data_IF_003867011653
#
_entry.id   IF_003867011653
#
_cell.length_a   1.000
_cell.length_b   1.000
_cell.length_c   1.000
_cell.angle_alpha   90.00
_cell.angle_beta   90.00
_cell.angle_gamma   90.00
#
_symmetry.space_group_name_H-M   'P 1'
#
loop_
_entity.id
_entity.type
_entity.pdbx_description
1 polymer ?
#
# COMPACT_ATOMS: atom_id res chain seq x y z
N UNK A 1 -5.45 4.63 31.03
CA UNK A 1 -4.00 5.45 30.47
C UNK A 1 -3.36 4.42 29.42
N UNK A 2 -3.16 2.57 29.47
CA UNK A 2 -2.65 2.39 28.49
C UNK A 2 -3.24 1.63 27.16
N UNK A 3 -4.68 2.32 27.01
CA UNK A 3 -4.98 2.03 26.18
C UNK A 3 -5.09 3.33 24.88
N UNK A 4 -4.80 4.81 25.51
CA UNK A 4 -4.96 6.33 25.34
C UNK A 4 -3.34 6.35 24.70
N UNK A 5 -2.59 5.17 25.18
CA UNK A 5 -1.01 5.29 24.60
C UNK A 5 -0.47 4.16 23.00
N UNK A 6 -1.47 3.31 23.22
CA UNK A 6 -1.45 2.28 22.17
C UNK A 6 -1.98 2.95 21.07
N UNK A 7 -3.28 3.45 21.21
CA UNK A 7 -3.74 4.13 20.46
C UNK A 7 -2.90 5.34 19.01
N UNK A 8 -2.21 6.07 20.12
CA UNK A 8 -1.06 6.98 19.81
C UNK A 8 -0.56 7.37 18.65
N UNK A 9 0.22 5.82 17.97
CA UNK A 9 0.90 5.98 16.79
C UNK A 9 -0.30 5.19 16.02
N UNK A 10 -1.25 4.58 15.94
CA UNK A 10 -2.64 3.91 14.82
C UNK A 10 -3.25 5.55 14.88
N UNK A 11 -3.38 6.10 15.26
CA UNK A 11 -4.38 7.45 14.66
C UNK A 11 -3.60 8.56 14.61
N UNK A 12 -1.99 8.79 15.25
CA UNK A 12 -1.40 9.59 14.48
C UNK A 12 -0.30 9.30 13.29
N UNK A 13 -0.49 8.36 13.44
CA UNK A 13 0.86 7.44 12.18
C UNK A 13 0.14 7.13 11.32
N UNK A 14 -1.26 6.27 11.31
CA UNK A 14 -1.45 5.69 10.45
C UNK A 14 -2.47 6.80 9.38
N UNK A 15 -2.72 7.82 9.36
CA UNK A 15 -3.07 8.62 8.04
C UNK A 15 -1.62 9.26 6.94
N UNK A 16 -0.72 8.75 7.88
CA UNK A 16 0.34 9.33 7.10
C UNK A 16 0.97 8.28 5.98
N UNK A 17 0.56 7.17 6.48
CA UNK A 17 0.70 5.67 5.53
C UNK A 17 -0.70 5.66 4.82
N UNK A 18 -1.44 5.95 4.82
CA UNK A 18 -2.37 5.89 3.91
C UNK A 18 -2.46 6.27 2.50
N UNK A 19 -1.87 7.32 2.31
CA UNK A 19 -1.39 7.71 1.43
C UNK A 19 -0.39 7.47 0.59
N UNK A 20 -0.69 6.46 -0.64
CA UNK A 20 -0.38 5.71 -1.51
C UNK A 20 -0.08 6.22 -2.82
N UNK A 21 1.08 5.75 -3.35
CA UNK A 21 1.09 5.92 -4.74
C UNK A 21 -0.34 5.60 -5.65
N UNK A 22 -0.93 4.48 -5.13
CA UNK A 22 -2.31 4.06 -6.37
C UNK A 22 -3.46 5.12 -6.74
N UNK A 23 -3.27 6.22 -5.52
CA UNK A 23 -4.31 7.41 -6.02
C UNK A 23 -4.14 7.96 -7.39
N UNK A 24 -2.86 7.51 -7.92
CA UNK A 24 -2.54 8.28 -9.34
C UNK A 24 -2.58 7.34 -10.11
N UNK A 25 -2.86 5.75 -10.28
CA UNK A 25 -2.88 5.19 -11.30
C UNK A 25 -4.32 4.69 -11.20
N UNK A 26 -5.01 3.99 -9.67
CA UNK A 26 -6.17 3.72 -9.40
C UNK A 26 -7.60 3.90 -10.37
N UNK A 27 -7.48 5.81 -10.07
CA UNK A 27 -8.78 6.21 -10.94
C UNK A 27 -8.69 6.00 -12.33
N UNK A 28 -8.02 6.03 -13.07
CA UNK A 28 -7.75 5.72 -14.55
C UNK A 28 -7.95 4.49 -14.76
N UNK A 29 -7.57 3.44 -14.02
CA UNK A 29 -8.00 1.78 -14.19
C UNK A 29 -9.41 2.02 -13.87
N UNK A 30 -9.92 1.65 -12.81
CA UNK A 30 -11.41 1.73 -12.38
C UNK A 30 -12.38 2.58 -13.07
N UNK A 31 -12.21 3.67 -14.05
CA UNK A 31 -13.13 4.33 -14.85
C UNK A 31 -12.88 3.78 -15.91
N UNK A 32 -11.52 3.07 -16.77
CA UNK A 32 -12.14 2.34 -17.64
C UNK A 32 -12.26 1.04 -17.76
N UNK A 33 -12.48 0.16 -16.79
CA UNK A 33 -13.44 -1.25 -16.44
C UNK A 33 -15.00 -0.70 -16.05
N UNK A 34 -15.19 0.64 -15.59
CA UNK A 34 -16.63 0.82 -15.10
C UNK A 34 -17.23 1.61 -16.17
N UNK A 35 -16.61 2.07 -17.35
CA UNK A 35 -16.81 2.81 -18.17
C UNK A 35 -18.20 4.28 -18.12
N UNK A 36 -18.06 4.32 -17.11
CA UNK A 36 -19.09 5.59 -16.22
C UNK A 36 -18.20 6.10 -15.12
N UNK A 37 -18.36 7.76 -15.24
CA UNK A 37 -17.67 8.32 -13.77
C UNK A 37 -18.36 7.99 -12.79
N UNK A 38 -20.10 8.05 -12.79
CA UNK A 38 -20.86 7.67 -11.78
C UNK A 38 -20.41 6.19 -10.70
N UNK A 39 -20.57 4.74 -11.90
CA UNK A 39 -19.92 4.01 -11.37
C UNK A 39 -18.89 3.83 -10.56
N UNK A 40 -18.00 4.47 -11.12
CA UNK A 40 -16.57 4.42 -10.38
C UNK A 40 -16.56 5.39 -9.37
N UNK A 41 -16.83 6.05 -9.01
CA UNK A 41 -17.46 6.63 -7.04
C UNK A 41 -18.05 5.88 -7.07
N UNK A 42 -18.76 4.83 -6.93
CA UNK A 42 -19.59 3.88 -6.21
C UNK A 42 -18.49 2.53 -5.87
N UNK A 43 -17.66 2.43 -6.59
CA UNK A 43 -16.60 1.36 -6.46
C UNK A 43 -15.86 2.10 -5.33
N UNK A 44 -15.28 3.17 -5.80
CA UNK A 44 -14.65 3.80 -4.26
C UNK A 44 -15.04 4.24 -2.82
N UNK A 45 -16.66 4.40 -3.27
CA UNK A 45 -17.06 4.28 -1.99
C UNK A 45 -17.31 2.36 -1.11
N UNK A 46 -17.70 1.96 -2.16
CA UNK A 46 -17.79 0.47 -1.45
C UNK A 46 -16.12 -0.04 -0.99
N UNK A 47 -15.19 0.40 -2.00
CA UNK A 47 -13.77 0.03 -1.42
C UNK A 47 -13.44 0.85 -0.04
N UNK A 48 -14.12 1.92 0.40
CA UNK A 48 -13.86 2.61 1.53
C UNK A 48 -14.71 1.63 2.90
N UNK A 49 -15.83 1.51 2.29
CA UNK A 49 -16.29 0.68 3.84
C UNK A 49 -15.87 -0.60 4.13
N UNK A 50 -15.61 -1.22 3.06
CA UNK A 50 -14.85 -2.68 3.43
C UNK A 50 -13.66 -2.01 4.07
N UNK A 51 -12.81 -1.32 3.56
CA UNK A 51 -11.51 -1.06 4.25
C UNK A 51 -11.71 -0.01 5.65
N UNK A 52 -13.14 0.15 5.88
CA UNK A 52 -12.83 0.72 7.58
C UNK A 52 -13.37 -0.55 8.30
N UNK A 53 -14.26 -1.70 7.83
CA UNK A 53 -14.78 -2.66 8.08
C UNK A 53 -13.50 -3.55 9.11
N UNK A 54 -12.87 -3.69 7.59
CA UNK A 54 -11.12 -4.36 8.24
C UNK A 54 -10.47 -3.57 9.13
N UNK A 55 -10.37 -2.18 9.03
CA UNK A 55 -10.10 -1.41 10.11
C UNK A 55 -10.41 -1.42 11.70
N UNK A 56 -11.60 -1.67 11.58
CA UNK A 56 -12.41 -2.42 13.48
C UNK A 56 -12.07 -3.64 13.52
N UNK A 57 -11.73 -4.51 12.44
CA UNK A 57 -11.82 -6.38 12.52
C UNK A 57 -10.22 -5.66 13.25
N UNK A 58 -9.05 -5.13 12.52
CA UNK A 58 -7.92 -5.50 13.15
C UNK A 58 -7.67 -4.63 14.14
N UNK A 59 -8.41 -3.29 14.60
CA UNK A 59 -7.92 -2.60 15.87
C UNK A 59 -8.73 -3.81 16.91
N UNK A 60 -9.62 -4.71 16.80
CA UNK A 60 -9.73 -5.26 18.07
C UNK A 60 -8.92 -6.32 18.55
N UNK A 61 -8.31 -6.71 17.01
CA UNK A 61 -6.62 -7.54 17.64
C UNK A 61 -5.93 -6.91 17.94
N UNK A 62 -5.35 -6.11 17.22
CA UNK A 62 -4.74 -5.20 18.20
C UNK A 62 -4.68 -4.87 19.56
N UNK A 63 -5.97 -4.55 19.74
CA UNK A 63 -5.99 -4.36 21.34
C UNK A 63 -6.06 -5.72 22.34
N UNK A 64 -6.36 -7.25 21.70
CA UNK A 64 -6.48 -7.99 22.40
C UNK A 64 -4.60 -8.62 22.50
N UNK A 65 -3.74 -8.37 21.40
CA UNK A 65 -2.38 -8.56 21.38
C UNK A 65 -1.83 -7.58 21.43
N UNK A 66 -1.46 -7.51 22.33
CA UNK A 66 -0.30 -5.93 23.02
C UNK A 66 0.89 -6.17 22.57
N UNK A 67 1.71 -7.17 21.71
CA UNK A 67 2.86 -7.25 21.80
C UNK A 67 3.27 -7.00 20.02
N UNK A 68 4.33 -5.97 20.59
CA UNK A 68 5.56 -5.58 19.40
C UNK A 68 5.47 -7.09 18.15
N UNK A 69 4.83 -6.67 16.80
CA UNK A 69 5.26 -7.93 16.05
C UNK A 69 3.98 -7.82 14.91
N UNK A 70 2.98 -6.99 15.13
CA UNK A 70 2.36 -6.86 14.51
C UNK A 70 1.28 -7.93 13.87
N UNK A 71 0.54 -7.93 12.90
CA UNK A 71 -0.40 -9.17 12.45
C UNK A 71 0.41 -10.33 11.97
N UNK A 72 2.06 -10.45 12.29
CA UNK A 72 3.08 -11.41 12.25
C UNK A 72 2.62 -12.12 13.60
N UNK A 73 2.90 -11.17 14.78
CA UNK A 73 2.48 -12.31 15.73
C UNK A 73 1.19 -13.30 15.89
N UNK A 74 0.30 -12.31 15.31
CA UNK A 74 -0.95 -12.95 15.81
C UNK A 74 -0.85 -14.40 14.85
N UNK A 75 -0.42 -14.24 13.68
CA UNK A 75 -0.42 -15.62 12.83
C UNK A 75 0.61 -16.46 14.01
N UNK A 76 1.92 -15.92 14.43
CA UNK A 76 2.66 -17.30 15.14
C UNK A 76 2.12 -17.39 15.98
N UNK A 77 1.14 -16.80 17.27
CA UNK A 77 0.69 -16.94 18.51
C UNK A 77 0.08 -18.32 18.19
N UNK A 78 -1.32 -18.35 17.17
CA UNK A 78 -2.51 -18.99 16.78
C UNK A 78 -1.95 -20.12 15.70
N UNK A 79 -1.16 -20.35 14.96
CA UNK A 79 -0.74 -21.30 13.88
C UNK A 79 1.25 -21.79 14.19
N UNK A 80 1.38 -21.05 15.03
CA UNK A 80 2.79 -21.65 15.36
C UNK A 80 4.08 -21.16 14.37
N UNK A 81 5.11 -21.36 13.94
CA UNK A 81 6.31 -21.28 13.72
C UNK A 81 6.33 -21.24 11.90
N UNK A 82 6.02 -22.10 11.47
CA UNK A 82 5.73 -22.44 9.97
C UNK A 82 4.64 -21.47 9.43
N UNK A 83 3.59 -21.20 9.77
CA UNK A 83 2.66 -20.50 9.62
C UNK A 83 3.25 -18.62 9.91
N UNK A 84 3.63 -18.47 10.64
CA UNK A 84 3.97 -17.21 10.74
C UNK A 84 5.32 -16.97 9.95
N UNK A 85 6.30 -17.58 9.14
CA UNK A 85 7.49 -17.77 8.49
C UNK A 85 6.54 -17.32 7.39
N UNK A 86 5.54 -18.16 6.70
CA UNK A 86 5.20 -17.89 5.32
C UNK A 86 3.92 -17.38 4.87
N UNK A 87 3.51 -16.43 6.11
CA UNK A 87 2.90 -15.19 6.52
C UNK A 87 3.91 -14.21 6.23
N UNK A 88 5.42 -13.76 6.46
CA UNK A 88 5.99 -12.98 6.75
C UNK A 88 6.95 -12.85 5.46
N UNK A 89 7.22 -14.45 4.98
CA UNK A 89 7.73 -14.29 3.75
C UNK A 89 6.59 -13.79 2.60
N UNK A 90 5.65 -14.19 2.13
CA UNK A 90 4.72 -13.63 1.58
C UNK A 90 4.22 -11.89 1.59
N UNK A 91 4.49 -11.88 2.52
CA UNK A 91 4.08 -10.07 2.77
C UNK A 91 4.99 -9.43 2.29
N UNK A 92 6.67 -9.48 2.41
CA UNK A 92 7.34 -9.33 1.78
C UNK A 92 7.27 -9.18 0.49
N UNK A 93 7.30 -10.42 -0.39
CA UNK A 93 7.63 -10.94 -1.50
C UNK A 93 5.86 -9.88 -2.06
N UNK A 94 4.77 -10.30 -1.62
CA UNK A 94 3.40 -9.70 -2.07
C UNK A 94 3.11 -8.53 -1.83
N UNK A 95 3.74 -8.00 -0.90
CA UNK A 95 2.66 -6.66 -0.64
C UNK A 95 4.36 -5.41 -0.85
N UNK A 96 5.57 -5.93 -0.14
CA UNK A 96 6.19 -5.06 -0.10
C UNK A 96 7.22 -4.77 -1.34
N UNK A 97 7.60 -5.44 -1.45
CA UNK A 97 8.24 -5.68 -2.89
C UNK A 97 7.31 -4.65 -4.14
N UNK A 98 6.32 -5.08 -4.41
CA UNK A 98 5.49 -4.57 -5.48
C UNK A 98 5.44 -3.06 -5.03
N UNK A 99 4.63 -2.93 -3.98
CA UNK A 99 4.27 -1.09 -3.63
C UNK A 99 5.88 -0.60 -3.77
N UNK A 100 7.45 -1.04 -3.30
CA UNK A 100 8.06 0.04 -3.54
C UNK A 100 8.37 0.50 -5.14
N UNK A 101 8.49 -1.01 -5.88
CA UNK A 101 8.19 -1.34 -7.09
C UNK A 101 7.40 -0.42 -7.73
N UNK A 102 5.76 -0.33 -7.38
CA UNK A 102 5.36 0.62 -8.14
C UNK A 102 5.27 2.22 -8.01
N UNK A 103 5.76 2.42 -6.50
CA UNK A 103 6.10 3.91 -6.27
C UNK A 103 6.91 4.62 -6.58
N UNK A 104 8.01 3.62 -7.45
CA UNK A 104 8.94 4.25 -8.32
C UNK A 104 8.62 4.07 -9.71
N UNK A 105 7.75 3.07 -10.33
CA UNK A 105 7.38 3.32 -11.61
C UNK A 105 6.72 4.69 -11.71
N UNK A 106 5.12 5.10 -10.70
CA UNK A 106 4.69 6.27 -10.63
C UNK A 106 5.47 7.57 -10.75
N UNK A 107 6.64 7.36 -9.96
CA UNK A 107 7.34 8.89 -9.91
C UNK A 107 8.14 8.89 -11.20
N UNK A 108 8.91 7.86 -11.59
CA UNK A 108 9.56 7.78 -13.36
C UNK A 108 8.49 8.32 -14.02
N UNK A 109 7.30 7.60 -13.87
CA UNK A 109 6.02 8.65 -15.11
C UNK A 109 5.75 9.50 -14.68
N UNK A 110 5.57 10.39 -13.94
CA UNK A 110 4.93 11.52 -13.84
C UNK A 110 6.07 12.75 -13.67
N UNK A 111 7.55 12.39 -13.37
CA UNK A 111 8.63 13.09 -13.53
C UNK A 111 8.73 12.97 -15.05
N UNK A 112 8.57 11.60 -15.67
CA UNK A 112 8.83 12.10 -17.57
C UNK A 112 7.95 12.74 -18.19
N UNK A 113 7.00 12.90 -17.87
CA UNK A 113 5.36 13.58 -18.39
C UNK A 113 5.61 15.12 -18.20
N UNK A 114 6.64 15.20 -17.74
CA UNK A 114 7.08 17.19 -17.60
C UNK A 114 7.59 17.63 -18.51
N UNK A 115 8.74 16.14 -19.09
CA UNK A 115 9.74 16.43 -20.36
C UNK A 115 8.98 15.97 -21.76
N UNK A 116 8.00 15.23 -21.56
CA UNK A 116 7.41 14.78 -22.82
C UNK A 116 6.11 14.93 -22.41
N UNK A 117 5.24 16.16 -22.66
CA UNK A 117 4.23 16.73 -22.80
C UNK A 117 3.49 16.32 -23.70
N UNK A 118 3.51 16.39 -24.71
CA UNK A 118 2.93 15.56 -26.56
C UNK A 118 3.38 14.34 -26.51
N UNK A 119 3.69 13.51 -25.91
CA UNK A 119 4.54 12.42 -26.26
C UNK A 119 4.16 11.24 -25.14
N UNK A 120 3.74 9.97 -25.15
CA UNK A 120 3.91 8.91 -24.54
C UNK A 120 5.34 8.65 -24.56
N UNK A 121 5.65 8.54 -23.02
CA UNK A 121 7.58 8.35 -22.86
C UNK A 121 7.40 6.85 -23.18
N UNK A 122 8.49 6.21 -23.70
CA UNK A 122 9.23 4.74 -24.31
C UNK A 122 9.31 4.06 -22.99
N UNK A 123 8.48 3.01 -22.79
CA UNK A 123 8.36 1.71 -21.66
C UNK A 123 9.96 1.83 -21.46
N UNK A 124 10.97 1.81 -22.32
CA UNK A 124 12.26 1.12 -21.88
C UNK A 124 12.64 2.27 -21.14
N UNK A 125 12.69 4.23 -21.06
CA UNK A 125 13.19 4.98 -20.91
C UNK A 125 12.37 5.19 -19.35
N UNK A 126 11.52 4.85 -19.33
CA UNK A 126 10.77 4.58 -17.76
C UNK A 126 10.94 3.54 -17.27
N UNK A 127 10.86 2.46 -17.36
CA UNK A 127 12.18 1.25 -16.75
C UNK A 127 12.81 1.36 -16.16
N UNK A 128 13.95 2.22 -17.19
CA UNK A 128 15.41 2.52 -16.32
C UNK A 128 15.25 3.70 -15.37
N UNK A 129 14.93 4.81 -15.65
CA UNK A 129 14.64 5.74 -14.45
C UNK A 129 14.03 5.17 -13.45
N UNK A 130 13.28 4.42 -13.10
CA UNK A 130 12.54 3.34 -12.33
C UNK A 130 13.00 2.66 -11.54
N UNK A 131 14.14 1.85 -12.42
CA UNK A 131 15.53 1.33 -12.15
C UNK A 131 16.32 1.74 -10.85
N UNK A 132 16.59 2.99 -11.59
CA UNK A 132 17.25 4.22 -11.06
C UNK A 132 17.07 4.62 -9.92
N UNK A 133 15.68 4.63 -9.54
CA UNK A 133 14.87 5.86 -8.68
C UNK A 133 14.90 4.30 -7.50
N UNK A 134 14.94 3.08 -7.62
CA UNK A 134 15.09 1.70 -6.66
C UNK A 134 16.34 1.49 -6.18
N UNK A 135 16.91 2.02 -6.91
CA UNK A 135 18.64 1.66 -6.61
C UNK A 135 19.08 2.55 -5.68
N UNK A 136 18.81 3.91 -5.74
CA UNK A 136 18.97 4.87 -4.59
C UNK A 136 18.45 4.24 -3.22
N UNK A 137 17.17 4.27 -3.39
CA UNK A 137 16.19 3.62 -1.98
C UNK A 137 16.98 2.66 -1.33
N UNK A 138 17.90 1.74 -2.01
CA UNK A 138 18.14 0.84 -1.17
C UNK A 138 19.50 1.17 -0.66
N UNK A 139 20.24 2.16 -0.83
CA UNK A 139 21.53 2.64 -0.35
C UNK A 139 21.60 3.73 1.43
N UNK A 140 20.51 3.25 1.51
CA UNK A 140 20.29 3.63 2.29
C UNK A 140 19.65 3.11 3.96
#
# INVERSE_FOLDING_TARGET
MYLIGMLKPIVWQGPRDIGGTGIFITPTMILRFSGSPGLSILIWMLGGIVQAAYAFCTVEIALMFNKAGGPYFFIYSSFGDIAGFVYMWGFVIFIVGPSWALGSYTASLYTLSVFFTDCQPSDFLVKLVALWLMSEKCLV
#
